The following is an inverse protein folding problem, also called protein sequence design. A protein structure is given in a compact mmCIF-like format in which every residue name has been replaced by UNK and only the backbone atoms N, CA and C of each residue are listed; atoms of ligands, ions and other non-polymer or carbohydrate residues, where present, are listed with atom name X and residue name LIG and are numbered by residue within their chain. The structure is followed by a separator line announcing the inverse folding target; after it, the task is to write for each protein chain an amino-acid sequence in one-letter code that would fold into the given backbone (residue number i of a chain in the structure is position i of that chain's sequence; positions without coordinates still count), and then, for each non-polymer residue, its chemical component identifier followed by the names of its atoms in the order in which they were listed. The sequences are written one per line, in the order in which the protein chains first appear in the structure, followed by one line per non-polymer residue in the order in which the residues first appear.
data_IF_117445339880
#
_entry.id   IF_117445339880
#
_cell.length_a   1.000
_cell.length_b   1.000
_cell.length_c   1.000
_cell.angle_alpha   90.00
_cell.angle_beta   90.00
_cell.angle_gamma   90.00
#
_symmetry.space_group_name_H-M   'P 1'
#
loop_
_entity.id
_entity.type
_entity.pdbx_description
1 polymer ?
#
# COMPACT_ATOMS: atom_id res chain seq x y z
N UNK A 1 28.21 10.56 -9.39
CA UNK A 1 26.84 10.40 -7.99
C UNK A 1 26.70 11.91 -7.89
N UNK A 2 25.80 12.42 -8.11
CA UNK A 2 25.27 13.43 -7.84
C UNK A 2 24.92 13.66 -6.23
N UNK A 3 25.37 14.27 -5.33
CA UNK A 3 25.27 14.31 -4.17
C UNK A 3 23.39 15.67 -4.05
N UNK A 4 22.76 15.23 -3.89
CA UNK A 4 22.09 16.42 -3.54
C UNK A 4 21.59 16.10 -2.09
N UNK A 5 21.55 17.79 -1.87
CA UNK A 5 21.72 18.13 -0.20
C UNK A 5 20.29 18.23 0.24
N UNK A 6 20.50 17.25 1.46
CA UNK A 6 19.49 17.34 2.31
C UNK A 6 18.27 17.87 2.13
N UNK A 7 18.88 19.11 2.33
CA UNK A 7 17.83 20.65 1.66
C UNK A 7 16.84 20.21 0.50
N UNK A 8 17.99 20.14 -0.47
CA UNK A 8 17.16 20.11 -1.64
C UNK A 8 16.25 18.96 -1.90
N UNK A 9 16.76 17.77 -1.53
CA UNK A 9 15.76 16.84 -1.34
C UNK A 9 14.44 16.77 -0.49
N UNK A 10 14.52 17.52 1.09
CA UNK A 10 13.48 17.57 1.53
C UNK A 10 12.73 19.08 0.92
N UNK A 11 13.14 19.72 -0.07
CA UNK A 11 12.48 20.98 -0.51
C UNK A 11 11.02 20.29 -1.56
N UNK A 12 12.24 19.50 -2.42
CA UNK A 12 11.34 18.83 -3.48
C UNK A 12 9.96 17.87 -2.95
N UNK A 13 10.41 17.16 -1.93
CA UNK A 13 9.36 16.51 -1.23
C UNK A 13 8.46 16.92 -0.73
N UNK A 14 8.23 18.06 0.22
CA UNK A 14 7.60 19.49 0.62
C UNK A 14 6.79 19.85 -0.42
N UNK A 15 8.08 20.04 -1.96
CA UNK A 15 6.98 20.73 -3.04
C UNK A 15 5.72 19.46 -3.99
N UNK A 16 6.19 18.41 -4.10
CA UNK A 16 5.33 17.16 -4.04
C UNK A 16 4.64 16.27 -3.33
N UNK A 17 4.32 17.11 -2.28
CA UNK A 17 3.94 16.29 -1.20
C UNK A 17 4.44 14.77 -0.80
N UNK A 18 5.49 14.60 -0.71
CA UNK A 18 6.58 13.57 -0.73
C UNK A 18 6.80 13.42 0.95
N UNK A 19 6.84 12.26 1.45
CA UNK A 19 7.54 11.67 2.31
C UNK A 19 8.99 11.61 1.92
N UNK A 20 10.25 12.60 2.61
CA UNK A 20 11.21 12.01 2.50
C UNK A 20 12.26 11.80 3.59
N UNK A 21 13.02 10.82 3.32
CA UNK A 21 14.13 10.04 4.69
C UNK A 21 15.36 9.95 3.95
N UNK A 22 16.53 10.20 4.37
CA UNK A 22 18.05 10.02 4.51
C UNK A 22 17.68 8.55 4.75
N UNK A 23 18.16 7.39 3.86
CA UNK A 23 18.55 6.19 4.04
C UNK A 23 19.87 5.65 3.54
N UNK A 24 20.86 4.80 4.31
CA UNK A 24 21.76 4.20 3.72
C UNK A 24 21.86 2.57 4.03
N UNK A 25 21.18 1.98 3.26
CA UNK A 25 21.65 0.58 2.87
C UNK A 25 22.84 0.00 2.81
N UNK A 26 23.62 0.80 2.63
CA UNK A 26 25.41 0.32 3.09
C UNK A 26 25.73 0.46 4.59
N UNK A 27 25.28 1.38 5.14
CA UNK A 27 25.24 0.96 6.74
C UNK A 27 24.24 0.89 7.60
N UNK A 28 23.04 -0.19 7.01
CA UNK A 28 21.80 -0.02 7.51
C UNK A 28 21.22 0.97 8.19
N UNK A 29 21.65 2.10 8.09
CA UNK A 29 21.07 3.08 8.79
C UNK A 29 19.79 3.70 8.24
N UNK A 30 19.00 4.40 9.27
CA UNK A 30 17.39 4.57 8.74
C UNK A 30 16.69 3.53 7.29
N UNK A 31 16.85 2.64 7.64
CA UNK A 31 16.31 1.65 6.31
C UNK A 31 15.08 1.37 7.01
N UNK A 32 14.97 0.66 8.77
CA UNK A 32 14.41 0.20 9.06
C UNK A 32 12.97 1.28 9.40
N UNK A 33 13.50 2.70 9.67
CA UNK A 33 12.74 3.60 9.96
C UNK A 33 11.85 4.04 8.74
N UNK A 34 12.49 3.46 7.57
CA UNK A 34 12.17 4.51 6.29
C UNK A 34 10.60 3.26 5.55
N UNK A 35 11.01 2.20 5.77
CA UNK A 35 9.86 1.47 5.55
C UNK A 35 8.73 1.47 6.50
N UNK A 36 9.10 1.65 8.08
CA UNK A 36 7.89 1.58 8.83
C UNK A 36 7.31 3.32 8.70
N UNK A 37 7.83 3.75 8.64
CA UNK A 37 7.36 5.36 8.43
C UNK A 37 6.82 5.28 7.18
N UNK A 38 6.83 4.35 6.26
CA UNK A 38 6.22 4.75 4.84
C UNK A 38 5.01 3.81 4.98
N UNK A 39 4.93 2.67 5.78
CA UNK A 39 3.51 1.56 5.90
C UNK A 39 2.76 2.51 6.72
N UNK A 40 3.37 3.58 7.86
CA UNK A 40 2.25 4.23 8.93
C UNK A 40 1.49 5.61 8.52
N UNK A 41 2.76 5.89 6.94
CA UNK A 41 1.71 7.01 6.28
C UNK A 41 0.78 6.22 5.52
N UNK A 42 0.73 4.82 4.81
CA UNK A 42 0.17 4.41 3.79
C UNK A 42 -1.13 4.27 5.03
N UNK A 43 -1.22 3.83 6.10
CA UNK A 43 -2.04 3.10 6.82
C UNK A 43 -2.87 4.39 7.10
N UNK A 44 -2.93 5.58 7.49
CA UNK A 44 -2.93 6.51 7.98
C UNK A 44 -3.96 7.08 6.70
N UNK A 45 -3.31 6.81 5.41
CA UNK A 45 -4.03 7.52 4.23
C UNK A 45 -5.29 6.60 3.78
N UNK A 46 -5.26 5.23 4.70
CA UNK A 46 -6.38 4.64 4.22
C UNK A 46 -7.38 4.70 5.15
N UNK A 47 -7.19 5.17 6.40
CA UNK A 47 -8.19 5.60 7.31
C UNK A 47 -8.73 6.96 6.84
N UNK A 48 -7.75 7.93 6.97
CA UNK A 48 -7.98 9.27 5.98
C UNK A 48 -9.40 8.96 4.73
N UNK A 49 -9.58 7.88 4.29
CA UNK A 49 -10.15 7.62 3.44
C UNK A 49 -9.71 8.15 1.57
N UNK A 50 -8.07 7.97 1.57
CA UNK A 50 -7.47 9.08 0.70
C UNK A 50 -7.26 7.67 -0.51
N UNK A 51 -6.66 6.66 0.24
CA UNK A 51 -6.99 5.55 -0.49
C UNK A 51 -8.47 4.66 -0.16
N UNK A 52 -8.29 4.16 -1.31
CA UNK A 52 -9.83 3.28 -1.45
C UNK A 52 -9.00 1.76 -1.47
N UNK A 53 -9.19 1.01 -0.47
CA UNK A 53 -9.00 -0.26 -0.32
C UNK A 53 -9.53 -1.06 -1.12
N UNK A 54 -10.74 -0.82 -1.98
CA UNK A 54 -11.50 -2.05 -3.11
C UNK A 54 -11.01 -1.76 -4.30
N UNK A 55 -10.16 -0.76 -4.60
CA UNK A 55 -9.03 -0.63 -5.70
C UNK A 55 -8.20 -1.67 -5.81
N UNK A 56 -7.94 -2.43 -6.55
CA UNK A 56 -6.98 -3.04 -6.13
C UNK A 56 -5.46 -2.85 -7.09
N UNK A 57 -5.45 -1.52 -8.07
CA UNK A 57 -4.45 -0.99 -8.16
C UNK A 57 -3.55 -0.11 -7.67
N UNK A 58 -3.91 0.20 -6.41
CA UNK A 58 -3.24 0.94 -5.26
C UNK A 58 -2.30 -0.21 -4.75
N UNK A 59 -2.31 -1.79 -5.15
CA UNK A 59 -1.39 -2.76 -4.30
C UNK A 59 -2.19 -2.96 -2.86
N UNK A 60 -2.83 -2.61 -2.11
CA UNK A 60 -3.26 -2.75 -1.12
C UNK A 60 -4.47 -3.90 -0.67
N UNK A 61 -4.09 -4.81 0.00
CA UNK A 61 -5.05 -5.93 -0.24
C UNK A 61 -5.40 -6.17 1.75
N UNK A 62 -6.76 -5.80 1.80
CA UNK A 62 -7.27 -6.38 3.32
C UNK A 62 -7.13 -8.04 3.29
N UNK A 63 -6.75 -8.52 4.66
CA UNK A 63 -6.70 -9.60 5.30
C UNK A 63 -8.14 -10.19 4.77
N UNK A 64 -8.32 -11.87 5.14
CA UNK A 64 -9.14 -12.53 5.57
C UNK A 64 -10.29 -12.14 6.37
N UNK A 65 -10.43 -10.99 6.87
CA UNK A 65 -11.46 -10.57 8.58
C UNK A 65 -11.50 -8.93 8.47
N UNK A 66 -10.78 -8.32 7.83
CA UNK A 66 -10.93 -6.84 7.71
C UNK A 66 -13.05 -6.52 6.96
N UNK A 67 -13.81 -6.37 7.72
CA UNK A 67 -15.39 -5.81 7.35
C UNK A 67 -15.70 -5.90 5.89
N UNK A 68 -16.44 -6.95 5.64
CA UNK A 68 -16.99 -7.37 4.52
C UNK A 68 -18.04 -5.86 4.29
N UNK A 69 -17.40 -5.15 2.72
CA UNK A 69 -18.39 -4.66 1.81
C UNK A 69 -19.86 -5.38 2.08
N UNK A 70 -20.75 -4.87 1.69
CA UNK A 70 -21.88 -5.35 1.96
C UNK A 70 -22.14 -7.05 0.41
N UNK A 71 -22.69 -7.71 0.89
CA UNK A 71 -22.42 -9.25 1.04
C UNK A 71 -23.45 -8.83 -0.59
N UNK A 72 -23.13 -8.92 -1.87
CA UNK A 72 -23.48 -8.55 -2.76
C UNK A 72 -23.74 -10.07 -3.58
N UNK A 73 -24.86 -10.90 -3.52
CA UNK A 73 -25.11 -12.10 -4.40
C UNK A 73 -24.56 -13.11 -4.33
N UNK A 74 -24.48 -14.30 -3.10
CA UNK A 74 -25.18 -15.27 -3.14
C UNK A 74 -26.66 -15.48 -4.52
N UNK A 75 -26.03 -15.55 -5.82
CA UNK A 75 -26.78 -16.04 -7.04
C UNK A 75 -26.27 -16.64 -7.78
N UNK A 76 -26.03 -18.26 -7.65
CA UNK A 76 -25.38 -19.05 -8.48
C UNK A 76 -27.03 -20.00 -8.40
N UNK A 77 -27.74 -19.97 -9.45
CA UNK A 77 -28.67 -21.09 -9.66
C UNK A 77 -27.95 -20.97 -10.97
N UNK A 78 -28.10 -22.62 -10.75
CA UNK A 78 -28.48 -23.84 -11.64
C UNK A 78 -27.56 -23.74 -12.74
N UNK A 79 -27.10 -24.91 -12.81
CA UNK A 79 -26.44 -25.95 -14.02
C UNK A 79 -25.12 -25.97 -14.65
N UNK A 80 -24.17 -27.11 -14.47
CA UNK A 80 -23.82 -28.21 -15.05
C UNK A 80 -23.06 -28.89 -14.26
N UNK A 81 -23.65 -30.34 -14.07
CA UNK A 81 -22.67 -31.78 -13.50
C UNK A 81 -22.08 -31.64 -14.52
N UNK A 82 -20.64 -32.51 -14.01
CA UNK A 82 -19.53 -33.07 -15.31
C UNK A 82 -17.88 -32.65 -14.80
N UNK A 83 -17.43 -33.47 -14.20
CA UNK A 83 -16.01 -34.24 -14.75
C UNK A 83 -14.93 -34.47 -13.50
N UNK A 84 -14.88 -35.04 -13.26
CA UNK A 84 -14.32 -35.83 -12.20
C UNK A 84 -12.44 -35.81 -12.95
N UNK A 85 -11.02 -35.81 -12.23
CA UNK A 85 -10.13 -35.95 -11.97
C UNK A 85 -9.61 -36.62 -12.80
N UNK A 86 -8.23 -36.30 -13.25
CA UNK A 86 -7.52 -36.83 -13.86
C UNK A 86 -6.28 -36.37 -13.86
#
# INVERSE_FOLDING_TARGET
MQMLSTEEGQQFAKEHGLIFMEASAKTAQNVEEAFINTAATIYKKIQDGVFDVSNESYGIKIGYGGIQGPTGGRDGSSSQAGGCCS
#
